data_IF_020905327396
#
_entry.id   IF_020905327396
#
_cell.length_a   1.000
_cell.length_b   1.000
_cell.length_c   1.000
_cell.angle_alpha   90.00
_cell.angle_beta   90.00
_cell.angle_gamma   90.00
#
_symmetry.space_group_name_H-M   'P 1'
#
loop_
_entity.id
_entity.type
_entity.pdbx_description
1 polymer ?
#
# COMPACT_ATOMS: atom_id res chain seq x y z
N UNK A 1 9.63 -35.73 -1.97
CA UNK A 1 11.13 -36.78 -1.28
C UNK A 1 11.16 -36.46 -0.19
N UNK A 2 10.39 -37.02 1.12
CA UNK A 2 11.61 -37.45 1.86
C UNK A 2 12.12 -38.93 1.80
N UNK A 3 12.49 -39.02 0.58
CA UNK A 3 13.49 -39.91 -0.18
C UNK A 3 14.45 -39.83 -1.15
N UNK A 4 14.17 -38.68 -1.36
CA UNK A 4 15.34 -37.85 -3.00
C UNK A 4 15.68 -36.48 -2.04
N UNK A 5 16.88 -36.12 -1.80
CA UNK A 5 17.76 -35.31 -1.06
C UNK A 5 17.30 -33.76 -1.81
N UNK A 6 16.63 -33.59 -2.06
CA UNK A 6 16.05 -32.22 -2.23
C UNK A 6 16.07 -31.08 -1.48
N UNK A 7 16.59 -30.32 -0.90
CA UNK A 7 16.19 -29.33 0.10
C UNK A 7 15.33 -28.69 -1.17
N UNK A 8 14.33 -28.88 -0.18
CA UNK A 8 13.27 -28.03 -0.75
C UNK A 8 13.23 -26.52 0.08
N UNK A 9 13.95 -25.25 -0.29
CA UNK A 9 14.04 -24.44 0.44
C UNK A 9 12.56 -23.49 -0.49
N UNK A 10 11.71 -24.27 0.72
CA UNK A 10 10.33 -23.24 0.54
C UNK A 10 10.42 -22.08 1.08
N UNK A 11 10.99 -20.91 -0.08
CA UNK A 11 11.23 -19.36 0.83
C UNK A 11 10.34 -19.41 1.71
N UNK A 12 11.11 -19.22 3.05
CA UNK A 12 9.68 -18.25 3.79
C UNK A 12 8.77 -17.19 3.40
N UNK A 13 9.45 -16.41 2.26
CA UNK A 13 8.49 -15.66 1.78
C UNK A 13 7.18 -15.95 0.70
N UNK A 14 7.53 -17.97 0.37
CA UNK A 14 6.51 -18.09 -0.31
C UNK A 14 5.37 -18.88 0.15
N UNK A 15 5.62 -19.39 1.81
CA UNK A 15 4.95 -19.60 2.89
C UNK A 15 4.32 -18.30 3.38
N UNK A 16 4.89 -17.48 3.92
CA UNK A 16 3.96 -16.47 4.24
C UNK A 16 3.03 -16.18 3.10
N UNK A 17 3.41 -16.32 1.78
CA UNK A 17 2.69 -15.38 0.98
C UNK A 17 1.20 -16.40 0.48
N UNK A 18 1.59 -17.88 0.67
CA UNK A 18 0.45 -19.13 0.67
C UNK A 18 -0.60 -19.18 1.78
N UNK A 19 0.16 -18.74 2.60
CA UNK A 19 -0.63 -18.30 4.19
C UNK A 19 -1.55 -16.88 3.95
N UNK A 20 -0.82 -15.65 3.36
CA UNK A 20 -1.53 -14.53 3.30
C UNK A 20 -2.56 -14.94 2.19
N UNK A 21 -2.79 -15.76 1.09
CA UNK A 21 -3.63 -16.01 0.22
C UNK A 21 -4.67 -16.79 0.76
N UNK A 22 -4.20 -17.51 1.78
CA UNK A 22 -4.99 -18.35 2.44
C UNK A 22 -6.62 -18.77 3.59
N UNK A 23 -5.83 -17.53 4.29
CA UNK A 23 -6.25 -16.84 5.24
C UNK A 23 -8.00 -16.65 4.63
N UNK A 24 -9.13 -16.89 5.48
CA UNK A 24 -10.52 -16.15 5.22
C UNK A 24 -10.24 -14.85 5.70
N UNK A 25 -10.08 -14.06 4.66
CA UNK A 25 -10.03 -12.31 5.22
C UNK A 25 -11.68 -11.97 5.18
N UNK A 26 -11.67 -11.19 6.22
CA UNK A 26 -12.76 -10.77 6.79
C UNK A 26 -13.01 -9.54 5.85
N UNK A 27 -14.40 -9.93 5.32
CA UNK A 27 -14.48 -8.39 4.75
C UNK A 27 -14.90 -7.67 5.53
N UNK A 28 -14.34 -5.91 5.44
CA UNK A 28 -14.76 -5.24 6.65
C UNK A 28 -13.86 -3.99 6.19
N UNK A 29 -14.06 -2.68 7.10
CA UNK A 29 -13.30 -1.46 6.73
C UNK A 29 -11.92 -1.30 7.18
N UNK A 30 -11.52 -2.82 7.59
CA UNK A 30 -9.83 -3.16 8.22
C UNK A 30 -9.27 -3.79 7.16
N UNK A 31 -9.88 -3.77 5.97
CA UNK A 31 -9.64 -4.47 4.55
C UNK A 31 -8.83 -3.67 3.60
N UNK A 32 -7.88 -3.88 3.06
CA UNK A 32 -6.85 -3.57 1.44
C UNK A 32 -7.32 -4.44 0.27
N UNK A 33 -8.08 -4.20 -0.59
CA UNK A 33 -8.37 -4.75 -1.78
C UNK A 33 -7.43 -4.39 -2.68
N UNK A 34 -6.75 -5.00 -3.42
CA UNK A 34 -5.79 -4.91 -4.67
C UNK A 34 -6.44 -5.78 -5.98
N UNK A 35 -6.70 -5.18 -7.10
CA UNK A 35 -7.73 -5.32 -8.11
C UNK A 35 -7.05 -4.81 -9.61
N UNK A 36 -8.10 -4.54 -10.21
CA UNK A 36 -8.08 -3.69 -11.59
C UNK A 36 -7.15 -4.72 -12.83
N UNK A 37 -6.03 -4.52 -12.73
CA UNK A 37 -5.02 -5.09 -14.28
C UNK A 37 -4.19 -5.95 -13.21
N UNK A 38 -5.19 -7.02 -12.73
CA UNK A 38 -4.18 -8.12 -12.11
C UNK A 38 -4.96 -9.85 -12.50
N UNK A 39 -4.50 -10.65 -12.83
CA UNK A 39 -5.48 -11.74 -12.88
C UNK A 39 -6.15 -12.46 -11.69
N UNK A 40 -5.59 -12.00 -10.76
CA UNK A 40 -6.85 -12.87 -9.93
C UNK A 40 -6.27 -11.25 -8.38
N UNK A 41 -8.13 -10.80 -8.06
CA UNK A 41 -8.01 -9.78 -7.04
C UNK A 41 -7.52 -10.38 -5.42
N UNK A 42 -6.70 -9.45 -4.69
CA UNK A 42 -6.24 -10.04 -3.45
C UNK A 42 -7.00 -8.68 -2.46
N UNK A 43 -7.02 -9.45 -1.59
CA UNK A 43 -7.41 -8.50 -0.25
C UNK A 43 -6.67 -8.72 0.87
N UNK A 44 -6.18 -8.09 2.10
CA UNK A 44 -5.34 -8.25 3.03
C UNK A 44 -6.28 -7.40 3.93
N UNK A 45 -5.31 -8.18 5.49
CA UNK A 45 -5.89 -7.84 6.37
C UNK A 45 -4.23 -7.02 7.20
N UNK A 46 -4.57 -6.18 8.08
CA UNK A 46 -3.46 -5.87 8.82
C UNK A 46 -2.39 -7.14 9.28
N UNK A 47 -2.99 -8.08 9.42
CA UNK A 47 -2.56 -9.06 9.97
C UNK A 47 -1.51 -10.35 9.20
N UNK A 48 -2.49 -9.61 7.65
CA UNK A 48 -1.53 -10.28 6.58
C UNK A 48 -0.47 -9.21 5.97
N UNK A 49 -0.68 -8.30 6.22
CA UNK A 49 0.24 -7.27 5.70
C UNK A 49 1.69 -7.31 6.53
N UNK A 50 1.65 -7.66 8.17
CA UNK A 50 2.76 -8.10 8.88
C UNK A 50 3.47 -8.98 8.79
N UNK A 51 2.88 -10.11 7.78
CA UNK A 51 3.36 -11.45 7.87
C UNK A 51 4.18 -11.21 5.88
N UNK A 52 3.90 -10.11 5.33
CA UNK A 52 4.37 -10.05 4.30
C UNK A 52 6.18 -9.81 4.42
N UNK A 53 6.83 -10.29 3.84
CA UNK A 53 8.86 -9.70 3.91
C UNK A 53 9.53 -8.96 4.41
N UNK A 54 10.32 -9.31 5.61
CA UNK A 54 10.82 -8.59 6.43
C UNK A 54 11.54 -7.15 5.24
N UNK A 55 12.49 -7.91 4.33
CA UNK A 55 12.70 -6.48 3.32
C UNK A 55 11.20 -5.80 2.93
N UNK A 56 10.73 -5.43 2.99
CA UNK A 56 9.63 -4.43 2.76
C UNK A 56 8.75 -3.76 4.08
N UNK A 57 9.11 -4.47 4.73
CA UNK A 57 8.66 -3.73 6.52
C UNK A 57 9.36 -2.75 6.58
N UNK A 58 8.88 -1.46 7.17
CA UNK A 58 9.47 -0.47 7.75
C UNK A 58 8.85 -0.54 9.50
N UNK A 59 9.76 -0.92 10.36
CA UNK A 59 9.51 -0.51 11.68
C UNK A 59 9.22 0.37 12.14
N UNK A 60 9.86 1.82 11.91
CA UNK A 60 9.59 2.91 12.36
C UNK A 60 9.60 3.86 11.06
N UNK A 61 8.32 4.85 10.76
CA UNK A 61 8.29 5.22 9.56
C UNK A 61 8.78 6.58 10.07
N UNK A 62 9.16 6.70 10.75
CA UNK A 62 9.54 8.31 11.44
C UNK A 62 10.71 8.71 10.86
N UNK A 63 11.98 7.20 10.37
CA UNK A 63 13.24 7.06 9.87
C UNK A 63 12.85 7.79 8.61
N UNK A 64 12.06 7.86 7.75
CA UNK A 64 11.86 7.85 6.66
C UNK A 64 10.96 9.28 6.08
N UNK A 65 10.17 9.97 6.98
CA UNK A 65 9.34 10.54 7.19
C UNK A 65 9.22 11.90 7.88
N UNK A 66 9.85 12.51 8.44
CA UNK A 66 10.19 13.08 9.90
C UNK A 66 8.66 13.64 10.51
N UNK A 67 8.14 13.32 11.89
CA UNK A 67 6.97 14.09 12.07
C UNK A 67 5.56 12.59 11.91
N UNK A 68 6.25 11.89 11.58
CA UNK A 68 5.03 10.50 11.32
C UNK A 68 5.35 9.13 12.25
N UNK A 69 4.65 8.36 13.20
CA UNK A 69 4.98 7.48 13.57
C UNK A 69 4.26 6.27 12.96
N UNK A 70 4.69 4.83 13.33
CA UNK A 70 4.00 3.51 13.30
C UNK A 70 4.51 2.57 12.50
N UNK A 71 4.48 1.36 11.95
CA UNK A 71 4.93 0.76 11.33
C UNK A 71 4.38 0.77 9.51
N UNK A 72 4.72 0.43 8.52
CA UNK A 72 4.38 0.60 7.22
C UNK A 72 4.91 -0.47 6.55
N UNK A 73 4.48 -0.87 5.21
CA UNK A 73 5.01 -2.21 4.20
C UNK A 73 5.85 -0.71 2.93
N UNK A 74 6.72 -1.06 2.50
CA UNK A 74 6.58 -0.68 1.15
C UNK A 74 5.93 -0.94 0.01
N UNK A 75 5.39 -0.70 -0.44
CA UNK A 75 4.20 -0.50 -1.67
C UNK A 75 4.86 -1.21 -2.59
N UNK A 76 5.82 -1.39 -2.78
CA UNK A 76 6.30 -2.41 -3.95
C UNK A 76 6.01 -3.89 -3.03
N UNK A 77 6.31 -4.09 -2.16
CA UNK A 77 5.91 -5.48 -1.66
C UNK A 77 4.11 -5.84 -1.68
N UNK A 78 3.59 -5.20 -1.78
CA UNK A 78 2.20 -5.25 -1.89
C UNK A 78 2.13 -5.35 -3.86
N UNK A 79 2.45 -4.70 -4.80
CA UNK A 79 2.35 -4.71 -6.03
C UNK A 79 3.44 -5.92 -6.54
N UNK A 80 4.48 -7.07 -5.82
CA UNK A 80 4.76 -7.86 -5.96
C UNK A 80 3.43 -9.03 -5.75
N UNK A 81 2.48 -9.02 -5.01
CA UNK A 81 1.59 -9.94 -4.93
C UNK A 81 1.08 -10.12 -5.91
N UNK A 82 -0.09 -9.50 -6.27
CA UNK A 82 -0.96 -9.88 -7.85
C UNK A 82 0.08 -10.49 -8.94
N UNK A 83 -0.11 -11.36 -9.85
CA UNK A 83 0.21 -11.16 -11.33
C UNK A 83 -0.22 -9.91 -11.89
N UNK A 84 0.08 -8.52 -12.39
CA UNK A 84 -0.57 -8.08 -13.02
C UNK A 84 -0.39 -8.62 -14.59
N UNK A 85 -1.69 -7.66 -15.05
CA UNK A 85 -2.12 -8.05 -16.80
C UNK A 85 -0.77 -7.50 -17.58
N UNK A 86 -0.94 -7.66 -18.55
CA UNK A 86 -0.16 -7.12 -19.62
C UNK A 86 -0.38 -5.77 -19.81
N UNK A 87 0.32 -4.99 -19.64
CA UNK A 87 0.43 -2.91 -20.04
C UNK A 87 0.44 -2.68 -18.55
N UNK A 88 -0.02 -3.03 -17.32
CA UNK A 88 -0.27 -2.16 -16.51
C UNK A 88 1.00 -1.49 -15.71
N UNK A 89 0.69 -0.14 -15.65
CA UNK A 89 1.74 0.64 -15.60
C UNK A 89 1.10 1.78 -14.41
N UNK A 90 0.23 1.63 -13.95
CA UNK A 90 -0.29 2.38 -12.69
C UNK A 90 -0.81 1.70 -11.74
N UNK A 91 -0.91 2.37 -10.44
CA UNK A 91 -1.73 2.36 -9.40
C UNK A 91 -2.81 3.29 -9.11
N UNK A 92 -4.09 3.13 -8.73
CA UNK A 92 -4.43 4.23 -7.84
C UNK A 92 -5.19 3.60 -6.60
N UNK A 93 -4.60 4.66 -5.49
CA UNK A 93 -4.91 4.42 -4.28
C UNK A 93 -6.12 5.17 -4.25
N UNK A 94 -7.50 4.54 -3.62
CA UNK A 94 -8.37 4.65 -3.25
C UNK A 94 -8.79 4.96 -1.74
N UNK A 95 -9.11 5.94 -1.59
CA UNK A 95 -9.49 6.60 0.37
C UNK A 95 -11.19 5.86 0.42
N UNK A 96 -11.32 5.08 1.64
CA UNK A 96 -12.59 4.79 1.73
C UNK A 96 -13.70 5.48 1.54
N UNK A 97 -14.88 4.95 1.24
CA UNK A 97 -15.68 6.16 0.32
C UNK A 97 -15.84 6.75 -1.17
N UNK A 98 -14.88 6.39 -1.51
CA UNK A 98 -14.16 7.07 -2.90
C UNK A 98 -13.71 8.06 -3.45
N UNK A 99 -13.69 9.07 -2.19
CA UNK A 99 -14.36 10.50 -2.30
C UNK A 99 -12.73 10.95 -3.01
N UNK A 100 -11.93 10.66 -2.08
CA UNK A 100 -10.04 10.84 -2.60
C UNK A 100 -9.61 9.73 -3.03
N UNK A 101 -9.07 9.94 -4.66
CA UNK A 101 -7.77 8.57 -5.16
C UNK A 101 -6.26 9.92 -5.39
N UNK A 102 -5.54 9.17 -5.26
CA UNK A 102 -4.71 9.30 -6.06
C UNK A 102 -3.82 8.32 -7.00
N UNK A 103 -3.35 8.39 -8.12
CA UNK A 103 -3.18 7.88 -9.15
C UNK A 103 -1.23 7.85 -9.27
N UNK A 104 -0.57 6.97 -9.00
CA UNK A 104 0.84 6.88 -9.17
C UNK A 104 1.38 6.32 -10.42
N UNK A 105 2.53 6.38 -11.18
CA UNK A 105 2.96 5.13 -11.70
C UNK A 105 3.39 3.81 -11.23
N UNK A 106 3.89 2.95 -11.33
CA UNK A 106 4.08 1.82 -10.83
C UNK A 106 5.83 1.99 -10.31
N UNK A 107 6.04 2.89 -11.02
CA UNK A 107 7.49 2.91 -10.90
C UNK A 107 7.80 4.07 -9.33
N UNK A 108 6.69 5.18 -9.64
CA UNK A 108 6.63 6.06 -8.18
C UNK A 108 6.53 5.15 -7.09
N UNK A 109 5.26 4.97 -7.42
CA UNK A 109 4.79 3.61 -6.30
C UNK A 109 5.71 2.64 -5.30
N UNK A 110 6.29 2.12 -6.48
CA UNK A 110 7.64 1.36 -6.08
C UNK A 110 8.71 2.09 -5.53
N UNK A 111 9.01 3.17 -5.42
CA UNK A 111 9.94 4.02 -5.09
C UNK A 111 9.53 4.62 -3.71
N UNK A 112 8.90 5.30 -4.31
CA UNK A 112 8.32 6.00 -2.88
C UNK A 112 7.16 6.19 -1.96
N UNK A 113 6.53 4.90 -2.12
CA UNK A 113 5.07 4.20 -1.62
C UNK A 113 5.22 3.41 -0.42
N UNK A 114 4.89 4.26 0.93
CA UNK A 114 4.68 3.45 1.81
C UNK A 114 3.35 3.72 2.23
N UNK A 115 2.77 1.90 2.83
CA UNK A 115 1.69 1.39 3.39
C UNK A 115 1.66 1.71 5.10
N UNK A 116 1.17 2.91 5.71
CA UNK A 116 1.54 2.50 7.28
C UNK A 116 0.10 1.80 7.80
N UNK A 117 0.19 1.25 8.56
CA UNK A 117 -1.29 -0.28 8.93
C UNK A 117 -1.25 -0.06 10.37
N UNK A 118 -0.03 0.15 11.10
CA UNK A 118 -0.26 -0.11 12.67
C UNK A 118 0.83 1.43 13.35
N UNK A 119 0.28 1.51 14.55
CA UNK A 119 0.75 2.52 15.83
C UNK A 119 0.74 1.91 17.20
N UNK A 120 1.88 1.92 17.26
CA UNK A 120 2.23 1.32 18.96
C UNK A 120 1.52 -0.14 19.27
N UNK A 121 1.32 -0.96 18.27
CA UNK A 121 0.78 -2.47 18.17
C UNK A 121 -0.72 -2.30 17.52
N UNK A 122 -1.32 -1.14 17.56
CA UNK A 122 -2.91 -1.02 17.11
C UNK A 122 -3.32 -0.45 15.94
N UNK A 123 -4.10 -0.98 15.32
CA UNK A 123 -4.71 -0.12 14.06
C UNK A 123 -4.65 0.98 13.69
N UNK A 124 -3.96 2.10 12.69
CA UNK A 124 -3.71 3.49 12.61
C UNK A 124 -4.91 3.72 12.75
N UNK A 125 -5.33 4.85 13.95
CA UNK A 125 -7.17 5.43 14.20
C UNK A 125 -7.10 6.48 12.52
N UNK A 126 -8.49 6.27 12.86
CA UNK A 126 -9.00 7.02 11.92
C UNK A 126 -8.65 8.63 11.75
N UNK A 127 -8.13 9.12 13.07
CA UNK A 127 -7.66 10.70 12.86
C UNK A 127 -6.57 10.73 12.64
N UNK A 128 -5.77 9.46 12.75
CA UNK A 128 -4.45 9.66 12.14
C UNK A 128 -4.28 9.27 10.30
N UNK A 129 -5.70 9.12 10.08
CA UNK A 129 -5.89 8.84 8.44
C UNK A 129 -5.04 7.17 8.66
N UNK A 130 -6.32 6.71 9.10
CA UNK A 130 -6.19 5.13 9.15
C UNK A 130 -7.57 4.33 8.56
N UNK A 131 -7.88 2.84 8.32
CA UNK A 131 -7.09 1.94 8.90
C UNK A 131 -5.68 1.91 8.51
N UNK A 132 -5.41 2.51 6.83
CA UNK A 132 -4.31 2.36 6.05
C UNK A 132 -4.30 3.43 5.65
N UNK A 133 -2.62 3.82 5.49
CA UNK A 133 -2.45 5.22 5.19
C UNK A 133 -1.25 5.30 4.57
N UNK A 134 -1.20 6.14 3.20
CA UNK A 134 -0.39 5.91 1.61
C UNK A 134 0.63 7.39 2.40
N UNK A 135 1.53 7.27 2.51
CA UNK A 135 2.71 8.20 2.24
C UNK A 135 3.44 7.94 1.24
N UNK A 136 4.22 9.66 0.58
CA UNK A 136 5.24 8.56 -0.35
C UNK A 136 6.53 10.01 -0.17
N UNK A 137 7.66 9.51 0.75
CA UNK A 137 8.62 10.14 0.83
C UNK A 137 9.25 10.85 -0.12
N UNK A 138 10.17 11.70 -0.67
CA UNK A 138 10.10 12.06 -1.92
C UNK A 138 9.60 12.13 -3.15
N UNK A 139 8.48 11.82 -2.97
CA UNK A 139 7.99 12.31 -4.59
C UNK A 139 7.51 13.86 -4.48
N UNK A 140 7.81 14.69 -3.49
CA UNK A 140 7.49 15.89 -4.31
C UNK A 140 5.99 16.59 -4.52
N UNK A 141 5.09 15.36 -4.06
CA UNK A 141 3.20 15.78 -4.09
C UNK A 141 2.91 14.99 -2.90
N UNK A 142 2.68 16.29 -1.50
CA UNK A 142 2.02 15.73 -0.57
C UNK A 142 0.64 15.44 -0.84
N UNK A 143 0.08 15.48 -1.55
CA UNK A 143 -1.39 15.43 -2.30
C UNK A 143 -1.61 14.01 -2.59
N UNK A 144 -0.16 13.42 -2.85
CA UNK A 144 -0.66 11.68 -3.24
C UNK A 144 -0.52 11.55 -1.53
N UNK A 145 -0.20 11.85 -0.42
CA UNK A 145 -0.58 10.97 0.72
C UNK A 145 -2.01 11.03 0.81
N UNK A 146 -2.65 9.59 0.58
CA UNK A 146 -3.70 9.58 0.77
C UNK A 146 -4.52 8.56 2.53
N UNK A 147 -5.02 9.14 3.03
CA UNK A 147 -5.92 8.77 4.13
C UNK A 147 -6.51 7.32 3.92
N UNK A 148 -7.03 6.65 5.09
CA UNK A 148 -8.20 5.78 4.86
C UNK A 148 -7.75 4.62 3.23
N UNK A 149 -6.49 4.41 3.24
CA UNK A 149 -7.09 3.71 1.59
C UNK A 149 -7.34 2.48 1.86
N UNK A 150 -8.69 1.98 1.10
CA UNK A 150 -9.20 0.74 1.37
C UNK A 150 -8.97 0.07 -0.35
N UNK A 151 -8.45 0.50 -1.24
CA UNK A 151 -8.25 0.00 -2.54
C UNK A 151 -7.04 0.26 -3.27
N UNK A 152 -6.39 -0.51 -3.84
CA UNK A 152 -5.40 -0.17 -4.92
C UNK A 152 -5.89 -1.00 -6.37
N UNK A 153 -6.11 0.22 -7.06
CA UNK A 153 -6.91 -0.54 -8.58
C UNK A 153 -5.14 -0.35 -9.42
N UNK A 154 -4.72 -1.10 -10.19
CA UNK A 154 -4.06 -1.52 -11.31
C UNK A 154 -4.67 -1.53 -12.60
N UNK A 155 -3.56 -0.29 -13.48
CA UNK A 155 -4.39 0.26 -14.85
C UNK A 155 -3.30 -0.05 -15.61
N UNK A 156 -3.97 0.42 -16.63
CA UNK A 156 -3.13 0.61 -17.99
C UNK A 156 -3.28 2.05 -18.56
N UNK A 157 -2.16 3.36 -17.98
CA UNK A 157 -2.55 4.29 -17.90
C UNK A 157 -3.45 5.14 -16.48
N UNK A 158 -3.43 6.49 -16.10
CA UNK A 158 -3.66 6.99 -15.41
C UNK A 158 -5.03 6.77 -14.56
N UNK A 159 -4.95 6.43 -13.57
CA UNK A 159 -6.77 6.06 -13.44
C UNK A 159 -7.47 7.38 -12.24
N UNK A 160 -8.38 7.09 -11.34
CA UNK A 160 -9.13 8.16 -11.06
C UNK A 160 -7.83 8.98 -9.93
N UNK A 161 -8.06 10.28 -10.33
CA UNK A 161 -7.08 11.02 -9.69
C UNK A 161 -7.80 12.52 -9.11
N UNK A 162 -7.90 12.40 -7.92
CA UNK A 162 -8.58 13.97 -7.33
C UNK A 162 -7.90 14.95 -6.95
N UNK A 163 -6.44 14.87 -6.87
CA UNK A 163 -5.45 15.89 -6.25
C UNK A 163 -5.63 16.85 -7.33
N UNK A 164 -5.37 18.26 -6.52
CA UNK A 164 -5.77 19.63 -7.06
C UNK A 164 -4.42 19.55 -8.49
N UNK A 165 -5.10 20.03 -9.17
CA UNK A 165 -4.27 19.83 -10.65
C UNK A 165 -3.50 21.47 -10.43
N UNK A 166 -2.91 21.53 -11.03
CA UNK A 166 -1.43 22.65 -10.55
C UNK A 166 -1.97 23.66 -10.36
N UNK A 167 -2.84 24.31 -10.69
CA UNK A 167 -3.67 26.24 -11.01
C UNK A 167 -3.84 26.04 -9.53
N UNK A 168 -3.70 25.35 -8.49
CA UNK A 168 -4.27 25.61 -6.98
C UNK A 168 -2.69 26.56 -6.13
N UNK A 169 -1.45 25.81 -6.08
CA UNK A 169 -0.51 25.67 -5.42
C UNK A 169 -0.30 27.18 -4.63
N UNK A 170 -0.57 27.98 -5.63
CA UNK A 170 -0.56 29.58 -5.13
C UNK A 170 -0.97 30.04 -3.98
N UNK A 171 -2.18 29.37 -3.39
CA UNK A 171 -3.56 29.89 -2.79
C UNK A 171 -3.32 29.28 -0.95
N UNK A 172 -2.23 28.27 -1.33
CA UNK A 172 -2.64 27.34 -0.32
C UNK A 172 -1.56 27.67 1.22
N UNK A 173 -0.46 28.16 0.40
CA UNK A 173 1.29 28.50 1.30
C UNK A 173 0.85 29.57 2.07
N UNK A 174 0.02 29.59 2.63
CA UNK A 174 -0.34 31.42 3.61
C UNK A 174 -1.36 30.65 4.95
N UNK A 175 -0.99 29.62 5.58
CA UNK A 175 -1.93 29.60 7.12
C UNK A 175 -1.33 28.11 7.07
N UNK A 176 -0.35 27.76 7.32
CA UNK A 176 0.67 26.96 8.82
C UNK A 176 2.12 27.50 9.05
N UNK A 177 1.90 28.60 10.15
CA UNK A 177 3.33 28.39 10.86
C UNK A 177 2.80 28.54 12.44
#
# INVERSE_FOLDING_TARGET
GRELGIPTPVNTALTGFIKAITVRVHSGPETLRIDGAVIQPVTLDRRALAQLPAEYQISDVGTVQPGMTGQGIRVHGLLDIPALEIGADHVTFHAHEGRFAASLTLSQAREHGILVYQIDGEPVPVSSGGPFRLITPGLGDVCAHVKGVSRLELGCGPGKDTRPSGQGIEAIGKRWY
#
